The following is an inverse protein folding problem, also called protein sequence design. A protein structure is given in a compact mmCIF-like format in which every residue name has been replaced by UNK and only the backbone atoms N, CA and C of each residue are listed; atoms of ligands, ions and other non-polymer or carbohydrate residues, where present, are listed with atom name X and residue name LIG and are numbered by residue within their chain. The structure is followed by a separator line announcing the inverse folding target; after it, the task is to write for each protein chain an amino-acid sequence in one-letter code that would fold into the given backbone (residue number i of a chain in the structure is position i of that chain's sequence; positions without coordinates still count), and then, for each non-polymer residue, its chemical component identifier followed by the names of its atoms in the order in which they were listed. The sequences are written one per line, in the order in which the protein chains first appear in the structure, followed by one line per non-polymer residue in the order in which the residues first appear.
data_IF_976637181564
#
_entry.id   IF_976637181564
#
_cell.length_a   1.000
_cell.length_b   1.000
_cell.length_c   1.000
_cell.angle_alpha   90.00
_cell.angle_beta   90.00
_cell.angle_gamma   90.00
#
_symmetry.space_group_name_H-M   'P 1'
#
loop_
_entity.id
_entity.type
_entity.pdbx_description
1 polymer ?
#
# COMPACT_ATOMS: atom_id res chain seq x y z
N UNK A 1 -61.74 -31.48 -61.99
CA UNK A 1 -61.95 -29.93 -62.43
C UNK A 1 -60.69 -29.27 -62.42
N UNK A 2 -60.31 -28.33 -63.00
CA UNK A 2 -59.31 -28.44 -64.14
C UNK A 2 -57.97 -27.15 -63.98
N UNK A 3 -57.25 -27.72 -64.51
CA UNK A 3 -56.11 -26.82 -64.69
C UNK A 3 -56.13 -25.46 -65.21
N UNK A 4 -55.25 -24.80 -64.88
CA UNK A 4 -55.21 -23.08 -65.45
C UNK A 4 -53.88 -23.14 -65.34
N UNK A 5 -53.50 -22.84 -66.66
CA UNK A 5 -52.49 -22.20 -67.44
C UNK A 5 -52.91 -20.43 -67.22
N UNK A 6 -51.94 -20.27 -66.73
CA UNK A 6 -51.78 -18.41 -67.24
C UNK A 6 -50.35 -18.08 -68.14
N UNK A 7 -50.70 -17.77 -68.99
CA UNK A 7 -50.16 -17.29 -70.04
C UNK A 7 -49.23 -15.69 -69.41
N UNK A 8 -47.90 -16.12 -70.27
CA UNK A 8 -47.30 -14.67 -70.00
C UNK A 8 -47.39 -13.90 -71.08
N UNK A 9 -47.37 -12.02 -70.95
CA UNK A 9 -47.57 -11.36 -72.54
C UNK A 9 -45.99 -11.07 -72.35
N UNK A 10 -45.34 -10.51 -73.61
CA UNK A 10 -44.33 -10.38 -73.81
C UNK A 10 -44.19 -8.73 -73.42
N UNK A 11 -43.35 -8.62 -73.20
CA UNK A 11 -43.02 -6.95 -72.74
C UNK A 11 -41.44 -6.74 -73.43
N UNK A 12 -41.41 -5.88 -74.89
CA UNK A 12 -40.51 -5.04 -75.46
C UNK A 12 -38.95 -4.84 -74.95
N UNK A 13 -37.88 -5.65 -75.27
CA UNK A 13 -36.64 -4.95 -74.98
C UNK A 13 -36.67 -3.33 -76.00
N UNK A 14 -36.48 -2.47 -74.82
CA UNK A 14 -35.70 -1.16 -75.59
C UNK A 14 -34.39 -1.12 -74.95
N UNK A 15 -33.23 -1.43 -75.98
CA UNK A 15 -31.96 -1.23 -76.14
C UNK A 15 -31.34 0.01 -76.20
N UNK A 16 -31.39 0.58 -74.18
CA UNK A 16 -30.61 1.30 -74.06
C UNK A 16 -28.82 1.36 -74.40
N UNK A 17 -28.38 2.01 -75.51
CA UNK A 17 -26.87 1.54 -75.28
C UNK A 17 -26.43 2.93 -74.50
N UNK A 18 -26.25 2.46 -72.98
CA UNK A 18 -25.54 3.20 -72.26
C UNK A 18 -23.86 3.04 -72.61
N UNK A 19 -23.09 4.23 -73.16
CA UNK A 19 -21.38 4.20 -73.14
C UNK A 19 -21.34 3.38 -71.68
N UNK A 20 -20.60 2.68 -71.20
CA UNK A 20 -20.16 2.70 -70.10
C UNK A 20 -18.59 3.22 -70.52
N UNK A 21 -18.36 3.81 -69.72
CA UNK A 21 -16.89 4.43 -69.80
C UNK A 21 -16.39 3.29 -68.52
N UNK A 22 -15.35 2.67 -69.28
CA UNK A 22 -14.54 1.78 -68.63
C UNK A 22 -13.61 2.60 -67.31
N UNK A 23 -14.02 3.24 -66.47
CA UNK A 23 -13.05 3.54 -65.22
C UNK A 23 -12.08 2.06 -64.86
N UNK A 24 -11.00 2.14 -65.25
CA UNK A 24 -10.01 0.97 -64.64
C UNK A 24 -10.26 1.55 -63.37
N UNK A 25 -10.49 0.64 -62.35
CA UNK A 25 -10.06 0.90 -60.80
C UNK A 25 -8.68 1.09 -60.66
N UNK A 26 -8.19 2.45 -59.97
CA UNK A 26 -7.19 2.72 -59.61
C UNK A 26 -6.67 1.48 -58.78
N UNK A 27 -5.92 0.81 -58.62
CA UNK A 27 -5.54 -0.21 -57.47
C UNK A 27 -4.91 1.06 -56.75
N UNK A 28 -5.61 1.01 -55.40
CA UNK A 28 -5.24 1.44 -54.25
C UNK A 28 -4.40 0.98 -54.11
N UNK A 29 -2.80 1.99 -53.91
CA UNK A 29 -1.46 0.95 -53.50
C UNK A 29 -1.99 0.92 -52.20
N UNK A 30 -2.00 -0.53 -51.95
CA UNK A 30 -1.91 -0.68 -50.40
C UNK A 30 -1.03 0.39 -49.15
N UNK A 31 -1.10 0.61 -48.70
CA UNK A 31 -0.10 0.84 -47.28
C UNK A 31 1.30 0.21 -48.16
N UNK A 32 2.14 1.51 -48.67
CA UNK A 32 3.77 1.26 -48.85
C UNK A 32 4.23 0.70 -47.83
N UNK A 33 4.98 -0.60 -48.33
CA UNK A 33 5.81 -1.24 -46.91
C UNK A 33 6.92 -0.55 -46.46
N UNK A 34 6.92 -0.16 -44.99
CA UNK A 34 7.83 0.64 -44.74
C UNK A 34 8.98 0.39 -44.81
N UNK A 35 9.82 1.53 -45.35
CA UNK A 35 11.03 1.36 -45.88
C UNK A 35 12.52 0.51 -44.91
N UNK A 36 12.44 -0.51 -45.61
CA UNK A 36 13.04 -2.32 -45.43
C UNK A 36 14.94 -1.68 -44.71
N UNK A 37 14.97 -0.36 -44.90
CA UNK A 37 16.53 -0.23 -44.39
C UNK A 37 16.46 0.72 -42.88
N UNK A 38 15.42 0.76 -42.11
CA UNK A 38 15.45 1.01 -40.49
C UNK A 38 15.60 0.02 -39.64
N UNK A 39 17.22 -0.19 -38.92
CA UNK A 39 16.80 -1.24 -38.30
C UNK A 39 16.16 -1.60 -37.07
N UNK A 40 16.13 -3.04 -36.99
CA UNK A 40 14.96 -3.58 -36.10
C UNK A 40 15.09 -2.67 -34.31
N UNK A 41 13.93 -2.59 -33.87
CA UNK A 41 13.86 -2.01 -32.75
C UNK A 41 14.56 -3.51 -31.81
N UNK A 42 15.57 -2.63 -30.73
CA UNK A 42 16.65 -3.47 -30.04
C UNK A 42 15.89 -2.98 -28.34
N UNK A 43 15.30 -4.25 -27.63
CA UNK A 43 15.07 -4.48 -26.43
C UNK A 43 16.11 -5.13 -25.71
N UNK A 44 16.62 -4.26 -24.36
CA UNK A 44 17.39 -5.43 -23.45
C UNK A 44 16.30 -5.29 -22.04
N UNK A 45 16.81 -6.59 -21.22
CA UNK A 45 16.23 -6.45 -19.81
C UNK A 45 17.51 -5.70 -19.29
N UNK A 46 17.21 -4.60 -18.35
CA UNK A 46 18.28 -4.45 -17.75
C UNK A 46 18.25 -4.79 -16.07
N UNK A 47 16.70 -5.06 -15.73
CA UNK A 47 16.52 -5.54 -14.26
C UNK A 47 15.07 -6.13 -14.22
N UNK A 48 14.85 -7.33 -13.53
CA UNK A 48 13.85 -8.31 -13.63
C UNK A 48 13.93 -9.65 -14.25
N UNK A 49 12.54 -10.37 -14.90
CA UNK A 49 11.49 -9.91 -13.83
C UNK A 49 11.42 -10.11 -12.20
N UNK A 50 10.03 -9.80 -11.88
CA UNK A 50 10.58 -9.44 -10.10
C UNK A 50 9.08 -9.77 -9.87
N UNK A 51 8.69 -10.55 -8.79
CA UNK A 51 7.36 -10.58 -8.07
C UNK A 51 6.68 -9.55 -7.32
N UNK A 52 6.36 -8.56 -6.95
CA UNK A 52 5.55 -8.13 -6.55
C UNK A 52 4.44 -8.72 -5.11
N UNK A 53 3.64 -9.19 -5.91
CA UNK A 53 2.65 -10.21 -5.82
C UNK A 53 2.49 -12.06 -5.78
N UNK A 54 1.72 -12.82 -6.10
CA UNK A 54 1.44 -14.06 -7.13
C UNK A 54 1.14 -13.21 -8.57
N UNK A 55 0.44 -12.33 -8.46
CA UNK A 55 -0.07 -11.65 -9.66
C UNK A 55 0.58 -10.40 -10.44
N UNK A 56 0.69 -10.16 -9.55
CA UNK A 56 1.63 -8.40 -9.91
C UNK A 56 3.29 -8.83 -10.06
N UNK A 57 3.80 -8.78 -11.08
CA UNK A 57 5.19 -8.40 -11.95
C UNK A 57 5.87 -7.16 -12.19
N UNK A 58 7.17 -7.06 -11.97
CA UNK A 58 7.59 -5.51 -12.70
C UNK A 58 8.83 -6.13 -13.63
N UNK A 59 9.16 -5.33 -14.48
CA UNK A 59 10.49 -5.79 -15.53
C UNK A 59 10.91 -4.15 -15.75
N UNK A 60 12.54 -3.80 -16.01
CA UNK A 60 13.09 -2.93 -16.47
C UNK A 60 13.73 -2.83 -17.70
N UNK A 61 13.56 -2.06 -18.28
CA UNK A 61 14.00 -1.94 -20.10
C UNK A 61 14.44 -1.35 -20.22
N UNK A 62 15.33 -1.25 -20.93
CA UNK A 62 16.24 -0.25 -22.42
C UNK A 62 15.58 -0.45 -23.29
N UNK A 63 15.71 0.54 -24.51
CA UNK A 63 15.28 0.29 -26.19
C UNK A 63 15.86 1.46 -26.85
N UNK A 64 15.93 0.95 -28.15
CA UNK A 64 16.00 1.41 -28.56
C UNK A 64 15.59 1.38 -30.35
N UNK A 65 14.55 2.39 -30.80
CA UNK A 65 14.49 2.58 -32.62
C UNK A 65 14.12 3.68 -32.73
N UNK A 66 13.54 3.32 -33.77
CA UNK A 66 13.24 5.31 -35.03
C UNK A 66 11.92 4.35 -35.62
N UNK A 67 11.33 5.22 -36.03
CA UNK A 67 10.28 5.46 -36.59
C UNK A 67 8.95 6.02 -36.24
N UNK A 68 7.55 5.75 -36.45
CA UNK A 68 6.13 5.67 -35.64
C UNK A 68 6.15 5.40 -34.43
N UNK A 69 5.47 5.77 -33.56
CA UNK A 69 5.30 5.20 -32.38
C UNK A 69 4.53 4.06 -32.01
N UNK A 70 5.26 3.17 -31.38
CA UNK A 70 4.79 1.82 -31.31
C UNK A 70 4.60 0.72 -30.02
N UNK A 71 4.55 0.06 -29.43
CA UNK A 71 4.32 -1.24 -28.41
C UNK A 71 5.05 -1.75 -28.28
N UNK A 72 5.92 -1.81 -27.02
CA UNK A 72 7.00 -3.15 -26.61
C UNK A 72 5.31 -3.78 -25.91
N UNK A 73 5.27 -5.02 -26.12
CA UNK A 73 4.81 -6.06 -25.24
C UNK A 73 5.63 -6.98 -24.90
N UNK A 74 5.47 -7.62 -23.24
CA UNK A 74 5.90 -8.12 -22.82
C UNK A 74 5.53 -9.41 -21.95
N UNK A 75 5.66 -10.59 -22.19
CA UNK A 75 4.94 -12.00 -21.65
C UNK A 75 6.07 -12.47 -20.55
N UNK A 76 5.53 -12.59 -19.63
CA UNK A 76 6.28 -13.75 -18.40
C UNK A 76 5.48 -15.34 -18.59
N UNK A 77 6.20 -16.10 -18.65
CA UNK A 77 5.49 -17.34 -18.42
C UNK A 77 6.26 -18.49 -17.64
N UNK A 78 5.92 -19.43 -16.63
CA UNK A 78 6.06 -20.18 -15.67
C UNK A 78 5.15 -21.13 -15.35
N UNK A 79 5.69 -22.09 -16.36
CA UNK A 79 4.44 -23.62 -16.61
C UNK A 79 3.24 -22.72 -16.80
N UNK A 80 1.73 -22.99 -16.54
CA UNK A 80 0.89 -22.54 -16.54
C UNK A 80 0.52 -21.02 -15.86
N UNK A 81 1.34 -20.70 -15.48
CA UNK A 81 1.28 -19.17 -15.06
C UNK A 81 1.93 -18.00 -16.06
N UNK A 82 1.22 -16.93 -16.34
CA UNK A 82 1.14 -16.18 -17.22
C UNK A 82 1.22 -14.66 -16.81
N UNK A 83 1.89 -13.69 -16.67
CA UNK A 83 1.90 -12.19 -16.45
C UNK A 83 2.36 -11.71 -17.62
N UNK A 84 1.41 -10.71 -18.32
CA UNK A 84 1.38 -9.80 -19.19
C UNK A 84 1.43 -8.25 -19.19
N UNK A 85 1.87 -7.47 -19.75
CA UNK A 85 1.84 -6.13 -19.82
C UNK A 85 2.36 -5.73 -20.96
N UNK A 86 2.35 -4.10 -21.30
CA UNK A 86 2.19 -3.14 -22.88
C UNK A 86 3.09 -1.95 -22.22
N UNK A 87 4.45 -1.32 -22.26
CA UNK A 87 4.40 -0.53 -22.95
C UNK A 87 4.38 0.55 -24.25
N UNK A 88 3.67 1.62 -24.53
CA UNK A 88 3.79 2.61 -25.82
C UNK A 88 4.89 3.23 -25.61
N UNK A 89 5.67 3.20 -26.68
CA UNK A 89 7.21 3.74 -26.97
C UNK A 89 7.31 4.88 -27.89
N UNK A 90 7.77 5.74 -27.84
CA UNK A 90 7.91 6.54 -29.10
C UNK A 90 9.30 6.37 -29.53
N UNK A 91 9.66 6.15 -30.80
CA UNK A 91 10.65 5.77 -31.55
C UNK A 91 11.69 6.56 -31.85
N UNK A 92 12.34 7.49 -30.95
CA UNK A 92 13.46 8.29 -31.16
C UNK A 92 14.98 8.26 -30.61
N UNK A 93 15.24 6.93 -30.89
CA UNK A 93 16.14 6.45 -30.63
C UNK A 93 16.64 5.84 -29.22
N UNK A 94 17.62 5.90 -28.48
CA UNK A 94 17.79 4.93 -27.27
C UNK A 94 17.05 5.82 -25.83
N UNK A 95 16.84 5.31 -24.83
CA UNK A 95 16.51 5.14 -23.51
C UNK A 95 17.38 5.80 -22.82
N UNK A 96 17.46 7.10 -22.14
CA UNK A 96 19.11 7.40 -21.35
C UNK A 96 18.96 6.74 -19.76
N UNK A 97 17.05 6.15 -19.48
CA UNK A 97 16.67 5.13 -18.16
C UNK A 97 16.01 4.41 -18.87
N UNK A 98 16.20 3.18 -17.69
CA UNK A 98 15.46 2.04 -17.70
C UNK A 98 13.64 2.35 -17.59
N UNK A 99 13.08 1.83 -18.82
CA UNK A 99 11.49 1.91 -18.29
C UNK A 99 10.93 0.77 -17.80
N UNK A 100 10.63 1.58 -16.61
CA UNK A 100 9.46 0.23 -15.78
C UNK A 100 8.13 0.20 -16.53
N UNK A 101 8.19 -1.19 -16.52
CA UNK A 101 6.74 -1.67 -17.14
C UNK A 101 6.29 -3.17 -15.84
N UNK A 102 4.53 -2.18 -15.60
CA UNK A 102 4.16 -3.36 -14.42
C UNK A 102 3.69 -4.47 -15.64
N UNK A 103 3.26 -6.00 -15.07
CA UNK A 103 2.85 -7.11 -15.89
C UNK A 103 1.70 -7.59 -14.55
N UNK A 104 0.40 -8.27 -15.29
CA UNK A 104 -0.77 -8.85 -14.45
C UNK A 104 -0.46 -10.07 -14.44
N UNK A 105 -1.08 -10.90 -13.86
CA UNK A 105 -1.59 -12.26 -14.14
C UNK A 105 -3.35 -11.85 -13.78
N UNK A 106 -4.19 -12.65 -14.97
CA UNK A 106 -5.81 -12.65 -15.18
C UNK A 106 -5.96 -12.94 -13.69
N UNK A 107 -6.78 -12.93 -13.72
CA UNK A 107 -7.84 -13.06 -12.08
C UNK A 107 -8.28 -14.44 -11.77
N UNK A 108 -8.28 -15.07 -12.55
CA UNK A 108 -8.92 -16.48 -12.98
C UNK A 108 -7.71 -17.27 -13.19
N UNK A 109 -6.62 -16.76 -13.88
CA UNK A 109 -5.48 -17.41 -14.09
C UNK A 109 -4.65 -18.19 -12.97
N UNK A 110 -4.00 -19.07 -13.36
CA UNK A 110 -2.70 -19.54 -12.40
C UNK A 110 -1.79 -18.38 -11.82
N UNK A 111 -1.35 -18.73 -10.93
CA UNK A 111 -0.24 -17.49 -10.37
C UNK A 111 0.96 -18.18 -9.93
N UNK A 112 2.22 -17.19 -10.42
CA UNK A 112 3.22 -17.76 -10.11
C UNK A 112 3.68 -18.12 -8.43
N UNK A 113 4.18 -19.24 -8.49
CA UNK A 113 4.38 -19.92 -7.13
C UNK A 113 5.45 -19.45 -6.80
N UNK A 114 5.92 -19.03 -5.39
CA UNK A 114 7.08 -18.69 -4.87
C UNK A 114 8.23 -19.60 -4.45
N UNK A 115 9.32 -18.69 -4.56
CA UNK A 115 10.65 -19.97 -4.18
C UNK A 115 11.47 -19.35 -6.24
N UNK A 116 12.65 -19.71 -5.75
CA UNK A 116 13.70 -19.36 -7.11
C UNK A 116 13.56 -20.59 -8.10
N UNK A 117 13.33 -19.84 -9.41
CA UNK A 117 13.09 -20.93 -10.49
C UNK A 117 13.69 -20.15 -12.00
N UNK A 118 13.40 -20.57 -12.88
CA UNK A 118 13.66 -19.88 -14.31
C UNK A 118 12.54 -19.61 -14.75
N UNK A 119 12.28 -18.33 -15.59
CA UNK A 119 10.53 -18.27 -15.96
C UNK A 119 10.62 -17.54 -17.88
N UNK A 120 10.50 -18.43 -18.70
CA UNK A 120 10.44 -17.38 -19.89
C UNK A 120 9.73 -15.98 -20.17
N UNK A 121 11.13 -15.00 -20.40
CA UNK A 121 9.85 -13.65 -20.85
C UNK A 121 10.53 -13.90 -22.36
N UNK A 122 9.06 -12.96 -23.35
CA UNK A 122 9.36 -13.16 -24.60
C UNK A 122 8.80 -11.27 -24.50
N UNK A 123 9.23 -10.49 -25.74
CA UNK A 123 8.97 -9.21 -25.91
C UNK A 123 8.50 -9.29 -26.84
N UNK A 124 7.64 -8.42 -27.59
CA UNK A 124 7.78 -8.37 -28.82
C UNK A 124 7.17 -7.05 -29.31
N UNK A 125 7.27 -6.53 -30.54
CA UNK A 125 7.52 -4.90 -30.83
C UNK A 125 6.35 -5.28 -31.93
N UNK A 126 5.23 -5.11 -32.49
CA UNK A 126 4.55 -5.46 -33.77
C UNK A 126 5.43 -4.97 -35.05
N UNK A 127 5.15 -6.17 -35.96
CA UNK A 127 5.34 -6.04 -37.11
C UNK A 127 7.29 -6.86 -36.83
N UNK A 128 7.96 -7.02 -35.67
CA UNK A 128 9.25 -7.67 -35.40
C UNK A 128 9.44 -8.99 -35.31
N UNK A 129 10.57 -9.44 -35.39
CA UNK A 129 10.58 -10.68 -34.78
C UNK A 129 10.62 -10.41 -33.02
N UNK A 130 9.86 -11.96 -32.33
CA UNK A 130 9.86 -11.24 -30.58
C UNK A 130 11.52 -11.90 -29.92
N UNK A 131 11.85 -11.00 -29.15
CA UNK A 131 12.66 -11.45 -28.75
C UNK A 131 12.72 -12.83 -27.12
N UNK A 132 13.18 -13.74 -27.36
CA UNK A 132 12.44 -14.48 -25.73
C UNK A 132 14.19 -14.48 -24.74
N UNK A 133 13.68 -14.53 -23.55
CA UNK A 133 14.67 -14.79 -22.58
C UNK A 133 14.59 -15.79 -21.67
N UNK A 134 15.60 -16.38 -20.71
CA UNK A 134 15.57 -17.10 -19.73
C UNK A 134 15.97 -17.10 -18.69
N UNK A 135 15.04 -16.40 -17.92
CA UNK A 135 15.81 -15.45 -16.90
C UNK A 135 15.44 -15.92 -15.32
N UNK A 136 16.68 -16.21 -14.39
CA UNK A 136 16.13 -16.52 -13.03
C UNK A 136 14.91 -15.39 -12.75
N UNK A 137 14.33 -15.99 -11.42
CA UNK A 137 13.14 -15.31 -11.19
C UNK A 137 12.96 -15.79 -9.88
N UNK A 138 12.52 -15.12 -8.98
CA UNK A 138 12.01 -15.21 -7.24
C UNK A 138 10.74 -14.54 -7.44
N UNK A 139 10.12 -15.94 -7.62
CA UNK A 139 8.34 -15.63 -6.97
C UNK A 139 7.68 -14.86 -5.88
N UNK A 140 6.82 -14.29 -6.00
CA UNK A 140 6.61 -13.51 -4.46
C UNK A 140 6.03 -14.80 -3.29
N UNK A 141 6.33 -14.06 -2.60
CA UNK A 141 5.47 -14.93 -1.28
C UNK A 141 3.76 -15.02 -1.69
N UNK A 142 3.40 -16.09 -1.22
CA UNK A 142 1.84 -16.33 -1.70
C UNK A 142 1.33 -15.20 -1.11
N UNK A 143 1.44 -14.73 -0.08
CA UNK A 143 0.86 -12.92 0.35
C UNK A 143 1.76 -12.02 0.58
N UNK A 144 1.32 -11.10 -0.17
CA UNK A 144 2.26 -9.77 0.10
C UNK A 144 2.70 -9.63 1.47
N UNK A 145 3.82 -8.96 1.87
CA UNK A 145 4.15 -8.72 3.04
C UNK A 145 3.45 -6.97 3.74
N UNK A 146 3.02 -6.81 4.74
CA UNK A 146 2.53 -5.95 5.61
C UNK A 146 3.27 -5.47 6.16
N UNK A 147 4.13 -4.20 6.30
CA UNK A 147 4.96 -3.51 7.17
C UNK A 147 4.57 -2.56 7.84
N UNK A 148 4.93 -2.29 9.14
CA UNK A 148 4.83 -0.99 9.51
C UNK A 148 5.98 0.30 9.75
N UNK A 149 6.28 0.80 8.87
CA UNK A 149 8.09 1.79 9.03
C UNK A 149 7.29 2.81 10.44
N UNK A 150 6.72 3.60 10.92
CA UNK A 150 6.36 3.97 11.88
C UNK A 150 5.67 3.16 12.81
N UNK A 151 6.41 3.10 13.80
CA UNK A 151 5.57 2.07 15.31
C UNK A 151 4.60 3.09 16.13
N UNK A 152 3.54 2.66 16.09
CA UNK A 152 2.15 3.47 16.89
C UNK A 152 3.27 4.75 17.85
N UNK A 153 2.83 5.53 17.40
CA UNK A 153 2.93 6.85 18.65
C UNK A 153 1.70 7.23 18.90
N UNK A 154 2.01 7.61 20.46
CA UNK A 154 0.54 7.97 21.12
C UNK A 154 0.91 9.25 21.67
N UNK A 155 0.20 10.59 21.68
CA UNK A 155 0.48 11.69 21.72
C UNK A 155 -0.87 12.24 23.09
N UNK A 156 -0.58 13.16 24.19
CA UNK A 156 0.66 12.79 24.90
C UNK A 156 0.52 11.21 25.44
N UNK A 157 2.26 10.49 25.46
CA UNK A 157 2.86 9.91 26.61
C UNK A 157 2.34 9.59 27.82
N UNK A 158 1.99 10.73 28.07
CA UNK A 158 1.18 11.19 29.79
C UNK A 158 0.52 11.79 29.40
N UNK A 159 -0.83 11.21 30.10
CA UNK A 159 -2.37 12.19 30.17
C UNK A 159 -3.23 12.08 31.10
N UNK A 160 -3.71 12.73 31.73
CA UNK A 160 -4.98 12.84 32.40
C UNK A 160 -6.06 11.78 32.19
N UNK A 161 -6.34 10.85 33.35
CA UNK A 161 -8.10 10.02 33.46
C UNK A 161 -8.47 10.79 32.40
N UNK A 162 -9.31 10.17 31.61
CA UNK A 162 -10.79 10.63 30.95
C UNK A 162 -10.35 11.66 29.72
N UNK A 163 -8.98 11.89 29.30
CA UNK A 163 -8.66 12.75 28.29
C UNK A 163 -8.56 11.97 27.08
N UNK A 164 -8.27 12.84 26.00
CA UNK A 164 -8.06 11.64 24.99
C UNK A 164 -6.54 11.93 24.48
N UNK A 165 -5.79 10.45 23.81
CA UNK A 165 -4.90 10.39 23.54
C UNK A 165 -5.07 10.36 21.47
N UNK A 166 -4.14 10.96 20.74
CA UNK A 166 -4.11 10.67 19.45
C UNK A 166 -2.56 9.43 19.00
N UNK A 167 -3.04 8.78 18.48
CA UNK A 167 -2.39 7.30 18.57
C UNK A 167 -2.98 6.97 17.01
N UNK A 168 -1.23 7.50 16.29
CA UNK A 168 -0.84 7.07 14.98
C UNK A 168 0.41 6.09 14.44
N UNK A 169 0.23 5.44 13.35
CA UNK A 169 0.96 4.59 12.71
C UNK A 169 1.29 4.59 10.89
N UNK A 170 2.28 4.57 10.58
CA UNK A 170 2.28 3.97 9.31
C UNK A 170 2.21 2.90 8.88
N UNK A 171 1.32 2.03 7.48
CA UNK A 171 1.73 0.99 7.22
C UNK A 171 2.17 0.53 5.66
N UNK A 172 2.63 -0.32 5.24
CA UNK A 172 3.12 -0.20 4.02
C UNK A 172 3.38 -1.58 3.22
N UNK A 173 3.17 -1.98 2.37
CA UNK A 173 3.00 -3.36 1.50
C UNK A 173 4.24 -3.62 0.21
N UNK A 174 4.92 -4.93 0.47
CA UNK A 174 6.23 -5.17 -0.61
C UNK A 174 7.75 -4.23 -0.06
N UNK A 175 7.82 -4.65 1.35
CA UNK A 175 8.78 -4.20 1.54
C UNK A 175 9.18 -2.74 2.00
N UNK A 176 8.24 -2.41 2.27
CA UNK A 176 7.96 -0.85 3.32
C UNK A 176 7.94 0.35 2.81
N UNK A 177 7.45 0.63 1.08
CA UNK A 177 8.18 1.86 0.20
C UNK A 177 6.73 2.28 0.09
N UNK A 178 5.38 0.88 -0.33
CA UNK A 178 4.12 0.81 -1.00
C UNK A 178 3.10 2.04 0.29
N UNK A 179 2.59 2.72 0.20
CA UNK A 179 1.52 3.17 1.07
C UNK A 179 0.49 2.16 0.82
N UNK A 180 0.03 1.38 1.97
CA UNK A 180 -1.01 0.64 2.10
C UNK A 180 -2.53 0.48 2.61
N UNK A 181 -3.41 0.70 1.41
CA UNK A 181 -5.13 1.14 2.40
C UNK A 181 -5.43 0.03 2.90
N UNK A 182 -5.44 -0.26 4.16
CA UNK A 182 -5.83 -1.31 4.75
C UNK A 182 -7.15 -0.78 6.07
N UNK A 183 -7.63 -1.97 6.44
CA UNK A 183 -8.48 -1.93 7.92
C UNK A 183 -7.84 -2.27 8.61
N UNK A 184 -7.62 -1.98 9.63
CA UNK A 184 -6.97 -2.31 11.37
C UNK A 184 -7.89 -2.31 12.13
N UNK A 185 -6.95 -2.78 12.91
CA UNK A 185 -7.86 -3.03 15.00
C UNK A 185 -6.41 -2.14 15.26
N UNK A 186 -7.30 -0.83 16.20
CA UNK A 186 -6.70 -0.46 17.57
C UNK A 186 -6.94 -1.61 18.80
N UNK A 187 -5.71 -2.09 19.18
CA UNK A 187 -5.91 -2.91 20.52
C UNK A 187 -5.13 -1.72 21.47
N UNK A 188 -5.58 -2.35 22.69
CA UNK A 188 -5.22 -1.73 24.08
C UNK A 188 -5.27 -3.11 24.74
N UNK A 189 -3.84 -3.21 25.54
CA UNK A 189 -3.38 -3.74 26.39
C UNK A 189 -3.16 -3.04 28.07
N UNK A 190 -4.13 -3.40 28.73
CA UNK A 190 -3.35 -2.07 30.10
C UNK A 190 -2.24 -2.91 30.92
N UNK A 191 -2.41 -1.88 31.72
CA UNK A 191 -0.77 -2.77 32.38
C UNK A 191 -1.21 -4.02 33.46
N UNK A 192 -0.59 -5.23 33.01
CA UNK A 192 -0.97 -6.79 33.64
C UNK A 192 -2.36 -6.80 33.29
N UNK A 193 -2.55 -7.17 32.17
CA UNK A 193 -3.91 -7.30 31.34
C UNK A 193 -3.63 -8.13 30.30
N UNK A 194 -4.75 -8.15 29.15
CA UNK A 194 -4.69 -8.54 27.90
C UNK A 194 -4.77 -7.62 26.94
N UNK A 195 -4.25 -8.06 25.62
CA UNK A 195 -4.83 -7.19 24.41
C UNK A 195 -6.46 -7.26 24.37
N UNK A 196 -6.78 -6.10 23.73
CA UNK A 196 -8.76 -5.91 23.68
C UNK A 196 -8.93 -5.54 22.39
N UNK A 197 -9.41 -5.19 21.03
CA UNK A 197 -9.63 -4.24 20.34
C UNK A 197 -10.47 -2.97 20.72
N UNK A 198 -10.32 -2.12 20.48
CA UNK A 198 -10.53 -1.19 21.03
C UNK A 198 -11.29 -0.09 20.08
N UNK A 199 -10.89 -0.13 18.84
CA UNK A 199 -11.25 0.57 18.03
C UNK A 199 -10.94 -0.14 16.43
N UNK A 200 -12.03 0.43 15.47
CA UNK A 200 -11.35 -0.27 14.15
C UNK A 200 -10.59 1.27 12.86
N UNK A 201 -9.72 1.40 12.21
CA UNK A 201 -8.98 2.21 11.87
C UNK A 201 -8.77 1.67 10.08
N UNK A 202 -9.12 2.47 9.41
CA UNK A 202 -8.70 2.24 8.08
C UNK A 202 -7.74 3.50 7.58
N UNK A 203 -6.45 2.86 6.89
CA UNK A 203 -5.54 3.92 6.66
C UNK A 203 -6.17 4.83 5.62
N UNK A 204 -4.93 6.41 5.74
CA UNK A 204 -5.68 7.36 4.34
C UNK A 204 -3.95 7.39 3.71
N UNK A 205 -3.68 7.21 2.53
CA UNK A 205 -2.41 7.18 2.42
C UNK A 205 -1.09 6.41 2.76
N UNK A 206 -1.34 4.91 3.73
CA UNK A 206 -0.84 4.49 4.43
C UNK A 206 -0.38 5.05 5.79
N UNK A 207 -1.58 5.87 6.34
CA UNK A 207 -1.49 6.68 7.76
C UNK A 207 -2.55 6.24 8.18
N UNK A 208 -2.58 5.63 9.41
CA UNK A 208 -2.84 5.26 10.70
C UNK A 208 -3.09 6.47 11.61
N UNK A 209 -4.37 6.75 11.73
CA UNK A 209 -4.56 8.12 12.77
C UNK A 209 -5.91 7.97 13.75
N UNK A 210 -6.00 8.22 14.99
CA UNK A 210 -7.11 7.94 15.63
C UNK A 210 -6.85 8.51 17.02
N UNK A 211 -7.82 9.42 17.31
CA UNK A 211 -8.15 9.53 18.94
C UNK A 211 -9.25 8.62 20.09
N UNK A 212 -8.29 7.89 20.88
CA UNK A 212 -8.89 7.28 21.97
C UNK A 212 -9.14 8.01 23.49
N UNK A 213 -9.84 8.00 24.42
CA UNK A 213 -9.84 8.28 25.39
C UNK A 213 -9.17 7.31 26.49
N UNK A 214 -8.35 8.02 27.45
CA UNK A 214 -7.15 7.63 27.97
C UNK A 214 -7.85 7.01 29.51
N UNK A 215 -8.07 5.53 29.95
CA UNK A 215 -9.04 5.61 31.15
C UNK A 215 -8.04 4.34 32.17
N UNK A 216 -7.06 4.13 31.48
CA UNK A 216 -6.06 2.96 32.36
C UNK A 216 -4.82 3.49 31.60
N UNK A 217 -3.48 3.35 32.27
CA UNK A 217 -2.07 2.73 32.36
C UNK A 217 -1.95 1.54 30.76
N UNK A 218 -1.45 1.82 29.87
CA UNK A 218 -0.86 0.57 29.16
C UNK A 218 -0.91 0.70 27.66
N UNK A 219 -0.70 -0.27 26.84
CA UNK A 219 0.30 -0.38 25.49
C UNK A 219 -0.98 -0.25 24.94
N UNK A 220 -0.85 0.14 23.19
CA UNK A 220 -1.92 0.86 21.85
C UNK A 220 -0.67 -0.14 21.32
N UNK A 221 -1.53 -0.62 19.82
CA UNK A 221 -0.99 -1.14 18.90
C UNK A 221 -2.32 -1.48 17.63
N UNK A 222 -1.67 -1.10 16.66
CA UNK A 222 -2.15 -1.53 15.48
C UNK A 222 -2.86 -2.99 15.19
N UNK A 223 -3.10 -3.80 14.72
CA UNK A 223 -3.53 -4.87 14.30
C UNK A 223 -4.06 -5.03 12.48
N UNK A 224 -3.42 -5.31 11.81
CA UNK A 224 -4.35 -5.82 10.38
C UNK A 224 -4.19 -7.05 10.71
N UNK A 225 -5.52 -7.54 10.17
CA UNK A 225 -5.98 -9.38 10.23
C UNK A 225 -5.39 -9.83 8.83
N UNK A 226 -4.94 -9.34 8.06
CA UNK A 226 -4.43 -9.63 6.68
C UNK A 226 -5.98 -9.84 5.24
N UNK A 227 -5.69 -10.30 4.73
CA UNK A 227 -6.48 -10.70 3.56
C UNK A 227 -5.84 -12.06 2.55
N UNK A 228 -6.73 -12.60 1.96
CA UNK A 228 -6.56 -13.28 0.61
C UNK A 228 -5.27 -12.88 0.13
N UNK A 229 -4.84 -11.72 -0.23
CA UNK A 229 -3.45 -11.59 -0.89
C UNK A 229 -2.39 -10.74 0.27
N UNK A 230 -2.87 -10.99 1.26
CA UNK A 230 -1.70 -10.04 2.11
C UNK A 230 -1.69 -10.62 3.35
N UNK A 231 -0.38 -10.86 4.08
CA UNK A 231 0.07 -11.53 5.17
C UNK A 231 -0.66 -10.26 6.40
N UNK A 232 -1.33 -11.05 7.63
CA UNK A 232 -1.84 -10.63 9.01
C UNK A 232 -0.45 -9.44 9.37
N UNK A 233 -0.01 -8.41 9.96
CA UNK A 233 0.70 -7.76 10.55
C UNK A 233 0.26 -7.29 11.58
N UNK A 234 0.97 -6.97 12.58
CA UNK A 234 0.88 -5.85 13.94
C UNK A 234 2.27 -5.08 14.41
N UNK A 235 1.87 -4.20 14.53
CA UNK A 235 2.85 -2.97 14.96
C UNK A 235 3.92 -3.36 16.54
N UNK A 236 4.63 -2.81 16.42
CA UNK A 236 4.99 -2.92 17.86
C UNK A 236 4.14 -1.64 18.85
N UNK A 237 4.27 -1.71 19.73
CA UNK A 237 3.27 -1.10 20.76
C UNK A 237 3.80 -0.29 21.69
N UNK A 238 2.88 1.18 22.01
CA UNK A 238 3.82 2.11 22.58
C UNK A 238 2.46 2.01 24.30
N UNK A 239 3.83 2.59 25.20
CA UNK A 239 3.02 2.68 26.68
C UNK A 239 2.41 4.19 26.74
N UNK A 240 1.29 4.27 27.64
CA UNK A 240 0.08 5.53 27.43
C UNK A 240 0.24 5.45 29.17
N UNK A 241 0.95 6.43 30.03
CA UNK A 241 0.46 7.04 31.42
C UNK A 241 -0.60 7.46 31.54
N UNK A 242 -1.82 6.39 32.29
CA UNK A 242 -2.78 7.74 32.87
C UNK A 242 -2.69 8.25 34.63
N UNK A 243 -2.91 9.23 34.18
CA UNK A 243 -2.88 9.43 35.88
C UNK A 243 -3.95 10.48 36.02
N UNK A 244 -4.50 10.41 37.80
CA UNK A 244 -5.64 10.85 37.93
C UNK A 244 -5.86 12.24 37.66
N UNK A 245 -7.23 12.65 37.57
CA UNK A 245 -7.27 13.58 37.19
C UNK A 245 -6.97 14.90 39.29
N UNK A 246 -6.12 16.01 38.61
CA UNK A 246 -5.97 16.86 39.57
C UNK A 246 -7.07 17.16 40.46
N UNK A 247 -6.86 16.80 41.81
CA UNK A 247 -7.86 17.33 42.63
C UNK A 247 -7.14 18.00 44.03
N UNK A 248 -8.17 18.20 44.70
CA UNK A 248 -7.46 18.85 46.12
C UNK A 248 -7.65 18.02 47.40
N UNK A 249 -7.25 17.56 48.13
CA UNK A 249 -7.37 17.01 49.23
C UNK A 249 -7.28 17.04 50.60
N UNK A 250 -8.47 16.73 51.09
CA UNK A 250 -8.75 17.48 52.39
C UNK A 250 -7.56 17.12 53.70
N UNK A 251 -6.63 15.88 53.21
CA UNK A 251 -5.35 15.79 54.11
C UNK A 251 -4.47 14.71 53.58
N UNK A 252 -3.58 15.11 54.05
CA UNK A 252 -2.29 13.90 53.61
C UNK A 252 -2.45 12.50 53.90
N UNK A 253 -3.80 12.43 54.65
CA UNK A 253 -4.15 10.36 54.37
C UNK A 253 -4.40 10.08 53.28
N UNK A 254 -5.39 11.24 52.74
CA UNK A 254 -6.47 11.02 51.64
C UNK A 254 -5.59 10.94 50.22
N UNK A 255 -4.74 11.97 50.16
CA UNK A 255 -4.10 12.11 49.24
C UNK A 255 -2.68 11.10 48.75
N UNK A 256 -2.49 10.39 50.16
CA UNK A 256 -0.99 9.00 50.50
C UNK A 256 -2.09 8.05 49.70
N UNK A 257 -3.19 7.90 49.84
CA UNK A 257 -4.06 6.58 49.68
C UNK A 257 -4.04 6.79 47.55
N UNK A 258 -3.86 7.42 47.00
CA UNK A 258 -3.78 7.75 45.76
C UNK A 258 -2.45 7.52 45.60
N UNK A 259 -1.67 8.65 46.12
CA UNK A 259 -0.41 8.64 45.67
C UNK A 259 0.38 8.44 46.82
N UNK A 260 0.92 7.00 46.91
CA UNK A 260 1.54 6.46 48.15
C UNK A 260 2.61 7.76 48.60
N UNK A 261 3.65 8.00 48.07
CA UNK A 261 4.50 8.99 48.37
C UNK A 261 4.26 10.01 48.23
N UNK A 262 3.16 10.89 48.24
CA UNK A 262 3.33 12.38 47.96
C UNK A 262 2.79 12.51 46.65
N UNK A 263 2.93 13.85 46.22
CA UNK A 263 2.83 14.60 44.93
C UNK A 263 3.63 15.77 44.63
N UNK A 264 4.79 15.41 44.03
CA UNK A 264 5.68 16.26 43.52
C UNK A 264 5.55 17.03 42.37
N UNK A 265 5.74 18.80 42.16
CA UNK A 265 6.06 19.62 41.09
C UNK A 265 7.29 19.20 40.45
N UNK A 266 7.34 19.24 38.49
CA UNK A 266 8.16 19.04 38.07
C UNK A 266 9.57 19.88 38.04
N UNK A 267 10.33 19.32 38.28
CA UNK A 267 11.97 19.76 38.76
C UNK A 267 11.83 20.73 40.79
N UNK A 268 10.65 19.61 41.41
CA UNK A 268 11.47 19.68 42.67
C UNK A 268 12.59 18.79 42.85
N UNK A 269 12.88 18.93 43.94
CA UNK A 269 14.58 18.57 44.36
C UNK A 269 13.99 18.15 46.14
N UNK A 270 13.67 16.45 45.89
CA UNK A 270 13.49 16.16 46.83
C UNK A 270 14.62 15.97 47.89
N UNK A 271 14.66 16.22 49.07
CA UNK A 271 16.13 16.51 50.21
C UNK A 271 16.23 15.71 51.10
N UNK A 272 15.16 14.74 50.82
CA UNK A 272 14.78 14.07 52.59
C UNK A 272 15.12 12.20 52.26
N UNK A 273 14.51 11.64 50.85
CA UNK A 273 14.04 10.07 51.57
C UNK A 273 14.72 9.23 50.31
N UNK A 274 15.03 9.58 49.31
CA UNK A 274 16.28 8.56 48.25
C UNK A 274 15.37 7.91 47.39
N UNK A 275 13.82 8.45 47.56
CA UNK A 275 12.88 7.38 46.55
C UNK A 275 12.73 7.60 45.42
N UNK A 276 13.22 6.93 44.06
CA UNK A 276 13.26 7.23 43.00
C UNK A 276 11.61 7.16 42.78
N UNK A 277 10.81 6.77 42.95
CA UNK A 277 9.47 5.76 42.35
C UNK A 277 8.52 7.29 42.52
N UNK A 278 8.39 8.40 42.43
CA UNK A 278 7.65 9.55 43.30
C UNK A 278 6.54 9.84 41.41
N UNK A 279 5.35 10.28 41.88
CA UNK A 279 4.28 11.01 41.52
C UNK A 279 4.53 12.54 41.08
N UNK A 280 5.36 11.99 39.83
CA UNK A 280 5.46 14.13 39.13
C UNK A 280 3.76 14.58 38.59
N UNK A 281 3.55 16.05 39.12
CA UNK A 281 1.96 16.36 38.82
C UNK A 281 2.09 17.28 39.24
N UNK A 282 2.60 18.62 38.70
CA UNK A 282 2.72 19.88 39.22
C UNK A 282 1.40 20.21 39.52
N UNK A 283 0.32 20.25 38.48
CA UNK A 283 -1.31 20.54 38.81
C UNK A 283 -1.94 20.10 39.99
N UNK A 284 -1.43 18.88 40.42
CA UNK A 284 -1.89 17.99 41.61
C UNK A 284 -1.39 18.77 42.66
N UNK A 285 0.18 19.11 42.53
CA UNK A 285 1.02 19.51 43.47
C UNK A 285 0.20 21.14 43.99
N UNK A 286 0.00 21.87 43.03
CA UNK A 286 -0.74 23.29 43.05
C UNK A 286 -1.68 23.08 44.41
N UNK A 287 -2.83 22.34 43.71
CA UNK A 287 -4.04 22.23 44.78
C UNK A 287 -3.76 21.72 46.10
N UNK A 288 -2.63 21.19 46.45
CA UNK A 288 -2.33 20.88 47.72
C UNK A 288 -1.38 21.55 48.41
N UNK A 289 -0.40 22.19 47.43
CA UNK A 289 0.62 23.21 48.31
C UNK A 289 0.42 23.22 49.60
N UNK A 290 -0.21 23.43 50.32
CA UNK A 290 -0.55 23.47 51.77
C UNK A 290 0.05 22.68 52.46
N UNK A 291 0.46 21.50 51.92
CA UNK A 291 1.03 20.29 52.43
C UNK A 291 2.30 19.92 52.36
N UNK A 292 2.89 21.08 51.81
CA UNK A 292 4.51 20.65 51.78
C UNK A 292 4.89 21.70 52.40
N UNK A 293 5.26 21.71 54.15
CA UNK A 293 5.59 23.16 54.35
C UNK A 293 7.00 23.40 54.71
N UNK A 294 7.52 22.76 54.24
CA UNK A 294 9.21 22.68 53.52
C UNK A 294 9.43 23.15 52.81
N UNK A 295 8.70 23.65 51.58
CA UNK A 295 8.71 24.57 50.10
C UNK A 295 9.79 23.95 49.44
N UNK A 296 9.93 22.42 49.21
CA UNK A 296 10.98 21.29 48.39
C UNK A 296 10.24 21.31 47.27
N UNK A 297 9.01 21.14 47.16
CA UNK A 297 8.00 20.97 46.21
C UNK A 297 7.30 20.08 46.34
N UNK A 298 7.18 19.42 47.13
CA UNK A 298 6.87 17.69 47.01
C UNK A 298 5.41 18.19 48.32
N UNK A 299 4.37 17.38 48.30
CA UNK A 299 3.54 17.80 49.23
C UNK A 299 2.77 16.54 49.85
N UNK A 300 2.76 16.52 50.79
CA UNK A 300 2.19 15.49 51.52
C UNK A 300 3.69 13.94 51.82
N UNK A 301 5.07 14.56 51.30
CA UNK A 301 5.86 13.55 51.82
C UNK A 301 5.80 12.83 52.87
N UNK A 302 6.44 12.23 53.19
CA UNK A 302 6.13 10.64 54.40
C UNK A 302 7.39 10.92 55.37
N UNK A 303 7.90 11.42 55.71
CA UNK A 303 9.26 11.40 57.02
C UNK A 303 8.77 10.00 57.88
#
# INVERSE_FOLDING_TARGET
MPARRLTLPAAAAALIVGLATLATPALAAGPTPAPTDRPAATVAIEDGPFAYTPRELGIALRYACYGDPTTINVTVTAGAAQATGSKAITCAGETEFPVGLGLTVPDDAPVFPPGHYSVEVRVSIPGQASQDYGLPFDGAPTLAEVHFTVVVDASPKEVVKGKKITVTAGIYRGGGDLPFSAKTALEFRPDGGDWRKVKSVTSSNGTLKTKVKATKSGNYRFRYAGSSESAPATSSAVHVVVRPKPKAYKSCKALTKVYKHGVGKNGATEVGLGLTNWTWSTPTYKKNKKFDPDHDGVACEKV
#
